data_IF_608717018654
#
_entry.id   IF_608717018654
#
_cell.length_a   1.000
_cell.length_b   1.000
_cell.length_c   1.000
_cell.angle_alpha   90.00
_cell.angle_beta   90.00
_cell.angle_gamma   90.00
#
_symmetry.space_group_name_H-M   'P 1'
#
loop_
_entity.id
_entity.type
_entity.pdbx_description
1 polymer ?
#
# COMPACT_ATOMS: atom_id res chain seq x y z
N UNK A 1 8.64 14.95 6.06
CA UNK A 1 9.19 14.44 4.86
C UNK A 1 9.91 13.69 4.58
N UNK A 2 11.11 13.98 4.90
CA UNK A 2 12.50 13.12 5.02
C UNK A 2 12.13 11.52 5.33
N UNK A 3 11.48 11.23 6.05
CA UNK A 3 10.73 9.85 6.18
C UNK A 3 10.03 9.80 5.13
N UNK A 4 9.18 10.21 4.79
CA UNK A 4 8.36 9.56 3.77
C UNK A 4 9.01 9.36 2.40
N UNK A 5 9.93 10.41 2.11
CA UNK A 5 10.89 10.40 1.05
C UNK A 5 12.00 8.99 1.13
N UNK A 6 12.76 8.92 2.20
CA UNK A 6 13.05 7.53 2.37
C UNK A 6 12.53 6.31 1.88
N UNK A 7 11.09 6.36 2.27
CA UNK A 7 10.11 5.07 1.98
C UNK A 7 9.60 4.76 0.65
N UNK A 8 10.10 6.11 -0.16
CA UNK A 8 9.46 5.73 -1.36
C UNK A 8 8.38 6.62 -1.84
N UNK A 9 8.49 7.44 -1.25
CA UNK A 9 7.04 8.47 -1.66
C UNK A 9 7.87 9.56 -2.27
N UNK A 10 7.17 10.55 -3.09
CA UNK A 10 7.46 11.98 -3.83
C UNK A 10 8.23 11.67 -4.82
N UNK A 11 8.79 10.62 -5.33
CA UNK A 11 9.85 10.39 -6.28
C UNK A 11 9.38 9.21 -7.35
N UNK A 12 10.25 8.71 -8.46
CA UNK A 12 10.13 7.55 -9.13
C UNK A 12 10.72 6.15 -8.68
N UNK A 13 10.17 5.20 -8.19
CA UNK A 13 10.87 4.31 -7.47
C UNK A 13 11.77 3.65 -8.71
N UNK A 14 11.79 3.63 -9.84
CA UNK A 14 12.57 3.69 -11.04
C UNK A 14 11.79 2.14 -11.26
N UNK A 15 10.72 2.03 -11.55
CA UNK A 15 10.22 0.37 -11.85
C UNK A 15 10.82 0.36 -13.85
N UNK A 16 10.98 -0.74 -14.02
CA UNK A 16 11.38 -1.00 -15.49
C UNK A 16 10.54 -1.06 -16.52
N UNK A 17 9.05 -0.36 -15.88
CA UNK A 17 7.72 0.36 -16.88
C UNK A 17 7.95 1.45 -17.39
N UNK A 18 7.43 1.67 -18.48
CA UNK A 18 6.82 2.97 -18.72
C UNK A 18 5.87 3.74 -18.00
N UNK A 19 5.68 4.96 -17.87
CA UNK A 19 5.02 5.57 -17.34
C UNK A 19 4.58 5.83 -15.52
N UNK A 20 5.86 5.39 -15.11
CA UNK A 20 5.65 5.61 -13.74
C UNK A 20 5.58 7.14 -13.45
N UNK A 21 4.91 7.61 -12.06
CA UNK A 21 4.39 8.59 -11.60
C UNK A 21 5.26 8.85 -9.94
N UNK A 22 5.32 9.86 -9.88
CA UNK A 22 6.17 10.27 -8.87
C UNK A 22 5.21 10.62 -7.52
N UNK A 23 3.80 10.55 -7.96
CA UNK A 23 3.64 11.48 -6.25
C UNK A 23 3.96 13.00 -6.03
N UNK A 24 3.44 12.94 -5.10
CA UNK A 24 3.74 14.48 -4.18
C UNK A 24 3.75 14.21 -3.11
N UNK A 25 4.85 14.56 -2.32
CA UNK A 25 4.60 14.90 -0.95
C UNK A 25 5.31 16.49 -0.48
N UNK A 26 4.30 17.37 -0.49
CA UNK A 26 4.53 18.45 -0.18
C UNK A 26 5.54 18.59 1.13
N UNK A 27 5.71 20.34 0.79
CA UNK A 27 6.60 20.98 1.74
C UNK A 27 6.11 22.18 1.58
N UNK A 28 6.94 23.03 3.07
CA UNK A 28 6.18 24.32 3.05
C UNK A 28 6.62 25.24 2.03
N UNK A 29 7.54 25.38 0.97
CA UNK A 29 7.64 25.71 -0.03
C UNK A 29 6.65 25.66 -1.11
N UNK A 30 5.84 24.50 -1.21
CA UNK A 30 5.16 24.23 -2.09
C UNK A 30 3.92 24.97 -1.42
N UNK A 31 3.62 24.89 -0.54
CA UNK A 31 2.66 25.73 0.39
C UNK A 31 2.57 27.04 -0.09
N UNK A 32 3.44 27.67 0.19
CA UNK A 32 3.86 28.96 0.07
C UNK A 32 3.58 29.46 -1.32
N UNK A 33 3.97 28.48 -1.74
CA UNK A 33 3.98 28.75 -3.44
C UNK A 33 2.44 29.03 -3.87
N UNK A 34 1.73 27.34 -3.46
CA UNK A 34 0.04 26.56 -3.62
C UNK A 34 -0.92 27.88 -3.39
N UNK A 35 -0.51 28.41 -1.62
CA UNK A 35 -1.67 29.37 -1.15
C UNK A 35 -0.87 30.77 -0.48
N UNK A 36 0.00 31.22 -1.64
CA UNK A 36 0.52 32.73 -1.49
C UNK A 36 0.82 32.86 -0.09
N UNK A 37 1.30 31.89 0.79
CA UNK A 37 1.72 32.03 2.66
C UNK A 37 0.21 31.89 3.20
N UNK A 38 -0.85 31.50 2.38
CA UNK A 38 -2.04 31.47 3.85
C UNK A 38 -2.46 30.06 3.76
N UNK A 39 -1.29 29.22 4.00
CA UNK A 39 -1.77 27.99 5.11
C UNK A 39 -1.66 27.83 6.49
N UNK A 40 -2.21 27.18 6.95
CA UNK A 40 -2.39 26.72 8.42
C UNK A 40 -2.37 25.33 9.01
N UNK A 41 -2.36 25.79 10.24
CA UNK A 41 -2.93 24.09 11.23
C UNK A 41 -3.57 23.42 10.35
N UNK A 42 -4.61 23.76 10.08
CA UNK A 42 -5.73 22.54 9.08
C UNK A 42 -5.19 22.16 7.99
N UNK A 43 -4.65 22.73 7.25
CA UNK A 43 -3.57 22.26 5.75
C UNK A 43 -2.91 20.94 6.49
N UNK A 44 -1.38 21.13 7.57
CA UNK A 44 -0.59 20.54 8.39
C UNK A 44 -1.57 19.08 8.83
N UNK A 45 -3.08 19.71 9.62
CA UNK A 45 -3.87 18.13 9.81
C UNK A 45 -4.50 17.48 8.95
N UNK A 46 -5.07 17.89 7.27
CA UNK A 46 -5.00 17.16 6.26
C UNK A 46 -4.13 16.12 5.89
N UNK A 47 -3.06 16.95 5.70
CA UNK A 47 -1.69 15.96 4.85
C UNK A 47 -1.30 15.00 6.04
N UNK A 48 -1.42 14.86 7.66
CA UNK A 48 -1.62 14.48 8.81
C UNK A 48 -1.20 13.00 8.51
N UNK A 49 -3.16 13.03 8.21
CA UNK A 49 -3.84 11.90 7.76
C UNK A 49 -4.19 10.96 6.77
N UNK A 50 -2.84 11.62 5.75
CA UNK A 50 -3.10 11.35 4.35
C UNK A 50 -4.14 11.64 3.31
N UNK A 51 -4.37 12.78 3.95
CA UNK A 51 -5.18 13.80 2.94
C UNK A 51 -4.45 14.77 1.98
N UNK A 52 -5.86 15.66 1.55
CA UNK A 52 -5.00 16.95 1.12
C UNK A 52 -4.20 17.15 -0.43
N UNK A 53 -3.03 17.65 -0.05
CA UNK A 53 -2.13 17.61 -1.44
C UNK A 53 -1.20 16.37 -1.54
N UNK A 54 -1.18 14.95 -0.39
CA UNK A 54 -0.74 14.58 -0.87
C UNK A 54 -0.95 13.22 -1.83
N UNK A 55 -0.47 13.24 -2.85
CA UNK A 55 -0.08 12.00 -3.80
C UNK A 55 0.36 10.91 -3.89
N UNK A 56 0.05 9.56 -3.83
CA UNK A 56 0.84 8.41 -4.17
C UNK A 56 0.30 7.26 -5.10
N UNK A 57 0.60 6.84 -5.82
CA UNK A 57 0.45 4.85 -6.41
C UNK A 57 0.72 4.27 -5.82
N UNK A 58 -0.54 3.45 -5.97
CA UNK A 58 -0.61 2.23 -5.95
C UNK A 58 0.41 1.57 -5.83
N UNK A 59 1.37 1.91 -6.45
CA UNK A 59 3.01 0.63 -6.65
C UNK A 59 3.62 1.34 -5.44
N UNK A 60 3.28 2.54 -4.62
CA UNK A 60 4.26 3.44 -3.66
C UNK A 60 3.43 2.91 -2.27
N UNK A 61 2.81 3.05 -2.84
CA UNK A 61 1.53 2.11 -0.95
C UNK A 61 1.95 0.31 -1.09
N UNK A 62 2.01 -0.09 -2.25
CA UNK A 62 2.70 -1.65 -2.24
C UNK A 62 4.20 -2.08 -1.79
N UNK A 63 5.00 -1.03 -2.11
CA UNK A 63 6.41 -0.76 -1.49
C UNK A 63 6.53 -0.09 -0.12
N UNK A 64 5.74 1.14 0.39
CA UNK A 64 5.49 0.57 1.88
C UNK A 64 5.21 -0.50 2.41
N UNK A 65 4.30 -1.13 2.51
CA UNK A 65 4.07 -2.41 2.48
C UNK A 65 5.26 -3.47 2.46
N UNK A 66 6.02 -3.09 1.50
CA UNK A 66 7.24 -3.99 1.17
C UNK A 66 8.16 -3.51 2.51
N UNK A 67 8.06 -2.32 2.64
CA UNK A 67 9.08 -1.52 3.65
C UNK A 67 9.35 -2.05 5.22
N UNK A 68 7.85 -2.16 5.63
CA UNK A 68 7.51 -2.35 6.90
C UNK A 68 7.60 -4.03 6.98
N UNK A 69 7.45 -4.90 5.86
CA UNK A 69 7.51 -5.85 5.61
C UNK A 69 9.03 -6.46 6.19
N UNK A 70 9.61 -5.86 5.75
CA UNK A 70 11.48 -6.28 5.29
C UNK A 70 11.84 -5.08 6.88
N UNK A 71 11.14 -3.93 7.71
CA UNK A 71 11.62 -3.97 8.81
C UNK A 71 12.62 -2.56 8.43
N UNK A 72 12.45 -1.57 7.12
CA UNK A 72 13.02 -0.56 6.98
C UNK A 72 14.07 -0.14 5.65
N UNK A 73 13.92 -1.69 4.82
CA UNK A 73 14.16 -1.20 3.28
C UNK A 73 13.27 -1.91 2.77
N UNK A 74 13.82 -1.55 0.79
CA UNK A 74 13.29 -1.98 0.02
C UNK A 74 13.91 -2.43 -1.26
N UNK A 75 13.95 -2.88 -2.15
CA UNK A 75 14.23 -2.92 -3.41
C UNK A 75 13.56 -2.20 -4.70
N UNK A 76 13.72 -1.65 -5.62
CA UNK A 76 13.15 -0.83 -6.71
C UNK A 76 12.45 -2.00 -7.09
N UNK A 77 11.22 -2.31 -7.40
CA UNK A 77 9.92 -2.99 -7.94
C UNK A 77 10.52 -2.80 -9.17
N UNK A 78 10.79 -4.29 -9.83
CA UNK A 78 10.70 -4.28 -10.97
C UNK A 78 9.80 -5.82 -11.37
N UNK A 79 9.69 -5.90 -12.86
CA UNK A 79 9.16 -7.04 -13.75
C UNK A 79 10.70 -7.66 -13.99
N UNK A 80 11.35 -7.84 -14.88
CA UNK A 80 12.65 -8.24 -15.52
C UNK A 80 13.44 -9.36 -14.16
N UNK A 81 13.37 -10.69 -14.08
CA UNK A 81 13.97 -11.18 -12.74
C UNK A 81 15.27 -11.18 -13.19
N UNK A 82 15.68 -11.68 -14.42
CA UNK A 82 17.20 -12.00 -15.02
C UNK A 82 17.24 -11.87 -16.51
N UNK A 83 18.31 -10.77 -16.38
CA UNK A 83 18.83 -11.24 -18.62
C UNK A 83 20.07 -12.13 -18.48
N UNK A 84 20.00 -12.55 -20.00
CA UNK A 84 21.12 -13.97 -20.06
C UNK A 84 22.16 -13.11 -20.82
N UNK A 85 22.98 -13.63 -19.91
CA UNK A 85 24.38 -13.17 -20.22
C UNK A 85 24.45 -11.54 -19.87
N UNK A 86 23.98 -11.30 -18.92
CA UNK A 86 24.35 -9.67 -18.34
C UNK A 86 23.48 -9.60 -16.69
N UNK A 87 24.36 -8.44 -16.33
CA UNK A 87 23.32 -8.28 -14.92
C UNK A 87 22.39 -7.04 -14.88
N UNK A 88 21.54 -7.41 -13.93
CA UNK A 88 20.78 -6.09 -13.85
C UNK A 88 21.10 -5.05 -12.97
N UNK A 89 20.33 -3.70 -13.99
CA UNK A 89 20.47 -2.32 -13.14
C UNK A 89 21.66 -2.79 -11.26
N UNK A 90 21.68 -1.99 -10.61
CA UNK A 90 21.95 -1.57 -9.71
C UNK A 90 20.83 -1.48 -8.37
N UNK A 91 20.39 -0.81 -8.75
CA UNK A 91 18.66 -0.92 -8.42
C UNK A 91 18.07 -1.55 -7.87
N UNK A 92 17.97 -2.59 -8.70
CA UNK A 92 16.93 -3.85 -8.68
C UNK A 92 17.97 -4.70 -7.89
N UNK A 93 18.98 -4.75 -7.60
CA UNK A 93 19.86 -5.73 -6.57
C UNK A 93 20.16 -5.13 -5.02
N UNK A 94 20.11 -3.99 -4.71
CA UNK A 94 20.52 -3.66 -3.68
C UNK A 94 19.15 -3.10 -3.11
N UNK A 95 18.76 -3.07 -1.63
CA UNK A 95 18.28 -2.69 -0.93
C UNK A 95 18.43 -1.15 -0.57
N UNK A 96 17.45 -0.44 -0.73
CA UNK A 96 17.60 0.89 -0.01
C UNK A 96 17.42 1.22 1.49
N UNK A 97 17.93 1.16 2.29
CA UNK A 97 17.77 1.54 3.73
C UNK A 97 16.78 3.32 3.81
N UNK A 98 15.93 2.96 4.96
CA UNK A 98 14.50 4.45 5.34
C UNK A 98 15.82 4.88 6.36
N UNK A 99 15.64 6.07 6.43
CA UNK A 99 16.00 7.04 7.51
C UNK A 99 14.81 6.70 9.13
N UNK A 100 14.37 5.24 8.83
CA UNK A 100 13.74 5.27 10.11
C UNK A 100 14.33 3.82 10.88
N UNK A 101 14.81 3.72 11.70
CA UNK A 101 15.22 2.71 12.63
C UNK A 101 14.16 1.49 12.46
N UNK A 102 15.23 0.09 12.73
CA UNK A 102 14.73 -0.85 12.42
C UNK A 102 13.31 -1.30 14.08
N UNK A 103 13.94 -0.86 14.90
CA UNK A 103 13.24 -0.98 15.90
C UNK A 103 11.59 -0.29 15.89
N UNK A 104 11.81 0.47 15.89
CA UNK A 104 10.46 1.00 15.16
C UNK A 104 9.22 0.35 13.88
N UNK A 105 9.63 -0.17 13.02
CA UNK A 105 9.15 -1.30 12.31
C UNK A 105 8.22 -2.27 13.03
N UNK A 106 9.12 -2.89 14.20
CA UNK A 106 8.12 -4.02 14.97
C UNK A 106 6.93 -3.78 15.30
N UNK A 107 6.81 -2.76 16.40
CA UNK A 107 5.59 -2.45 16.94
C UNK A 107 4.68 -2.06 15.75
N UNK A 108 4.85 -0.85 14.38
CA UNK A 108 4.18 -1.05 13.59
C UNK A 108 3.39 -2.43 12.96
N UNK A 109 4.58 -3.31 12.99
CA UNK A 109 4.15 -4.91 12.20
C UNK A 109 3.16 -5.49 13.36
N UNK A 110 2.97 -4.92 14.23
CA UNK A 110 2.53 -5.62 15.59
C UNK A 110 1.19 -5.27 15.29
N UNK A 111 0.74 -3.72 14.90
CA UNK A 111 -0.23 -3.36 14.89
C UNK A 111 -1.00 -3.49 13.44
N UNK A 112 -0.36 -4.01 12.28
CA UNK A 112 -0.92 -4.12 11.50
C UNK A 112 -1.52 -5.69 11.44
N UNK A 113 -0.61 -6.61 12.64
CA UNK A 113 -1.33 -7.82 12.25
C UNK A 113 -2.92 -7.72 13.43
N UNK A 114 -2.38 -6.84 15.05
CA UNK A 114 -3.80 -6.94 15.38
C UNK A 114 -5.14 -6.05 14.70
N UNK A 115 -4.48 -5.22 13.57
CA UNK A 115 -5.49 -4.66 12.60
C UNK A 115 -6.49 -6.30 11.59
N UNK A 116 -5.22 -7.07 11.06
CA UNK A 116 -5.79 -8.23 10.99
C UNK A 116 -6.43 -9.31 11.15
N UNK A 117 -6.62 -8.98 12.64
CA UNK A 117 -6.92 -10.11 13.94
C UNK A 117 -8.08 -9.88 14.46
N UNK A 118 -8.52 -8.69 14.73
CA UNK A 118 -9.38 -8.10 15.47
C UNK A 118 -10.25 -6.87 15.05
N UNK A 119 -8.91 -6.08 14.05
CA UNK A 119 -9.19 -4.87 14.08
C UNK A 119 -10.37 -4.40 12.28
N UNK A 120 -9.69 -3.35 11.59
CA UNK A 120 -10.54 -3.00 10.52
C UNK A 120 -9.98 -4.24 9.59
N UNK A 121 -9.14 -4.57 9.71
CA UNK A 121 -8.64 -5.75 8.13
C UNK A 121 -9.18 -7.06 8.53
N UNK A 122 -10.05 -7.55 9.96
CA UNK A 122 -10.14 -8.72 10.59
C UNK A 122 -10.57 -9.79 9.53
N UNK A 123 -11.15 -9.73 8.23
CA UNK A 123 -11.53 -10.02 7.23
C UNK A 123 -10.16 -10.86 6.59
N UNK A 124 -9.33 -10.46 6.89
CA UNK A 124 -8.02 -11.43 6.43
C UNK A 124 -7.85 -12.44 7.29
N UNK A 125 -8.43 -12.56 8.73
CA UNK A 125 -8.22 -13.56 9.54
C UNK A 125 -9.07 -14.71 9.22
N UNK A 126 -10.31 -13.73 8.78
CA UNK A 126 -11.62 -15.06 8.13
C UNK A 126 -11.54 -15.67 6.63
N UNK A 127 -10.33 -15.09 6.02
CA UNK A 127 -10.55 -15.40 4.13
C UNK A 127 -9.16 -16.32 4.18
N UNK A 128 -8.03 -16.08 4.79
CA UNK A 128 -6.62 -16.81 4.72
C UNK A 128 -6.05 -16.46 6.63
N UNK A 129 -6.64 -17.16 7.30
CA UNK A 129 -5.73 -17.93 8.59
C UNK A 129 -4.60 -18.26 8.99
N UNK A 130 -4.04 -19.02 7.92
CA UNK A 130 -3.46 -19.64 7.91
C UNK A 130 -1.87 -18.93 7.29
N UNK A 131 -2.13 -17.82 6.41
CA UNK A 131 -1.11 -16.74 6.30
C UNK A 131 -0.72 -15.80 6.99
N UNK A 132 -0.89 -15.63 8.70
CA UNK A 132 -0.60 -14.77 9.19
C UNK A 132 -0.42 -13.21 8.45
N UNK A 133 -1.31 -12.72 7.89
CA UNK A 133 -1.63 -11.72 7.28
C UNK A 133 -1.44 -10.48 8.09
N UNK A 134 -0.34 -9.38 7.85
CA UNK A 134 -0.68 -8.08 8.10
C UNK A 134 -1.23 -7.34 7.48
N UNK A 135 -2.16 -6.03 7.76
CA UNK A 135 -2.30 -5.08 6.96
C UNK A 135 -3.36 -3.65 7.55
N UNK A 136 -2.92 -3.09 6.62
CA UNK A 136 -3.94 -1.89 7.04
C UNK A 136 -4.90 -1.33 6.11
N UNK A 137 -6.42 -0.48 6.41
CA UNK A 137 -6.97 0.17 5.58
C UNK A 137 -6.76 1.35 5.43
N UNK A 138 -6.85 1.94 4.28
CA UNK A 138 -7.14 3.62 4.30
C UNK A 138 -8.69 3.76 3.77
N UNK A 139 -9.21 4.66 3.61
CA UNK A 139 -10.56 5.58 2.89
C UNK A 139 -10.19 6.82 2.64
N UNK A 140 -9.85 6.97 1.15
CA UNK A 140 -9.40 8.20 0.61
C UNK A 140 -10.71 8.70 0.26
N UNK A 141 -11.18 10.31 0.66
CA UNK A 141 -12.25 11.32 0.56
C UNK A 141 -11.96 11.53 -0.83
N UNK A 142 -12.86 11.40 -1.44
CA UNK A 142 -13.20 12.07 -2.99
C UNK A 142 -14.89 12.64 -2.53
N UNK A 143 -14.69 13.60 -4.19
CA UNK A 143 -16.15 14.45 -3.73
C UNK A 143 -17.44 13.84 -4.35
N UNK A 144 -17.14 12.18 -4.90
CA UNK A 144 -18.55 11.39 -4.53
C UNK A 144 -18.04 10.68 -3.83
N UNK A 145 -18.29 8.97 -4.11
CA UNK A 145 -17.88 8.07 -3.14
C UNK A 145 -16.29 8.03 -2.84
N UNK A 146 -16.19 7.75 -1.29
CA UNK A 146 -14.47 7.23 -1.14
C UNK A 146 -13.89 6.45 -2.01
N UNK A 147 -12.90 6.26 -1.98
CA UNK A 147 -11.95 5.33 -2.39
C UNK A 147 -11.83 4.23 -1.22
N UNK A 148 -11.96 2.44 -1.16
CA UNK A 148 -11.25 1.57 -0.46
C UNK A 148 -9.59 1.39 -0.89
N UNK A 149 -9.03 1.73 -0.03
CA UNK A 149 -7.70 1.36 -0.13
C UNK A 149 -7.15 0.53 1.00
N UNK A 150 -6.57 -0.52 0.58
CA UNK A 150 -5.83 -1.41 1.56
C UNK A 150 -3.98 -1.59 0.87
N UNK A 151 -3.40 -1.94 2.29
CA UNK A 151 -2.13 -2.51 2.22
C UNK A 151 -1.90 -3.36 3.03
N UNK A 152 -1.58 -4.52 2.71
CA UNK A 152 -0.54 -5.58 3.55
C UNK A 152 0.45 -6.32 3.13
N UNK A 153 0.78 -7.43 4.13
CA UNK A 153 2.09 -7.91 3.68
C UNK A 153 1.54 -9.79 4.16
N UNK A 154 2.55 -10.81 3.73
CA UNK A 154 2.23 -11.74 4.51
C UNK A 154 3.45 -12.94 3.91
N UNK A 155 3.50 -13.88 4.99
CA UNK A 155 3.28 -13.94 6.57
C UNK A 155 4.30 -12.78 7.51
N UNK A 156 3.90 -12.54 8.12
CA UNK A 156 4.36 -11.71 9.41
C UNK A 156 5.58 -11.84 9.65
N UNK A 157 6.12 -12.80 9.93
CA UNK A 157 7.51 -13.48 10.46
C UNK A 157 8.18 -13.57 8.80
N UNK A 158 8.13 -14.15 7.91
CA UNK A 158 8.62 -14.31 6.91
C UNK A 158 8.15 -13.84 5.21
N UNK A 159 8.02 -12.33 5.17
CA UNK A 159 7.27 -11.77 4.16
C UNK A 159 7.53 -12.50 2.63
N UNK A 160 6.98 -12.58 1.78
CA UNK A 160 7.09 -13.16 0.54
C UNK A 160 6.03 -12.13 -0.51
N UNK A 161 5.06 -11.64 -0.03
CA UNK A 161 3.94 -10.81 -0.58
C UNK A 161 4.11 -9.25 -0.26
N UNK A 162 3.74 -8.29 -0.93
CA UNK A 162 3.33 -7.26 -0.20
C UNK A 162 2.45 -6.58 -1.66
N UNK A 163 1.58 -6.51 -0.52
CA UNK A 163 0.59 -5.73 -1.82
C UNK A 163 -0.36 -4.61 -1.20
N UNK A 164 -0.57 -3.52 -2.29
CA UNK A 164 -1.92 -2.44 -2.57
C UNK A 164 -2.97 -2.90 -3.14
N UNK A 165 -4.33 -2.62 -2.70
CA UNK A 165 -5.49 -2.67 -3.43
C UNK A 165 -6.41 -1.02 -3.20
N UNK A 166 -6.40 -0.86 -4.46
CA UNK A 166 -7.08 0.47 -4.72
C UNK A 166 -8.73 0.69 -5.61
N UNK A 167 -9.88 0.69 -5.08
CA UNK A 167 -10.64 0.57 -5.75
C UNK A 167 -11.55 1.76 -5.77
N UNK A 168 -11.68 2.58 -6.88
CA UNK A 168 -11.99 3.94 -7.02
C UNK A 168 -13.54 3.95 -6.43
N UNK A 169 -14.05 4.61 -5.89
CA UNK A 169 -15.21 4.90 -5.10
C UNK A 169 -15.98 3.54 -4.46
N UNK A 170 -15.38 2.51 -4.19
CA UNK A 170 -15.23 1.51 -3.54
C UNK A 170 -15.69 1.63 -1.92
N UNK A 171 -15.86 2.87 -1.34
CA UNK A 171 -15.67 3.32 -0.27
C UNK A 171 -14.92 2.86 1.03
N UNK A 172 -15.41 2.48 1.89
CA UNK A 172 -14.31 1.92 3.20
C UNK A 172 -13.33 0.63 2.42
N UNK A 173 -11.98 0.82 2.75
CA UNK A 173 -11.08 0.11 2.89
C UNK A 173 -11.10 -1.78 3.14
N UNK A 174 -12.28 -1.80 4.48
CA UNK A 174 -12.70 -3.01 4.59
C UNK A 174 -13.23 -3.95 3.64
N UNK A 175 -14.19 -2.85 2.55
CA UNK A 175 -15.50 -3.29 2.20
C UNK A 175 -15.01 -4.12 0.63
N UNK A 176 -14.16 -3.30 -0.25
CA UNK A 176 -13.66 -4.17 -1.14
C UNK A 176 -11.75 -4.10 -0.74
N UNK A 177 -11.07 -3.29 -0.44
CA UNK A 177 -9.63 -3.44 -0.30
C UNK A 177 -9.09 -4.60 0.33
N UNK A 178 -9.90 -5.04 1.46
CA UNK A 178 -9.34 -6.07 2.27
C UNK A 178 -9.74 -7.30 2.09
N UNK A 179 -10.80 -7.52 1.01
CA UNK A 179 -10.99 -8.80 0.48
C UNK A 179 -10.57 -9.19 -0.82
N UNK A 180 -10.20 -8.50 -1.45
CA UNK A 180 -9.51 -7.69 -2.89
C UNK A 180 -8.20 -8.45 -2.07
N UNK A 181 -7.59 -8.06 -1.47
CA UNK A 181 -6.01 -8.30 -0.65
C UNK A 181 -6.11 -9.68 -0.29
N UNK A 182 -7.07 -10.31 0.43
CA UNK A 182 -7.17 -11.03 0.54
C UNK A 182 -7.21 -12.48 -0.19
N UNK A 183 -7.88 -12.68 -1.11
CA UNK A 183 -7.91 -13.35 -2.42
C UNK A 183 -6.48 -13.45 -3.51
N UNK A 184 -6.12 -12.16 -2.97
CA UNK A 184 -4.13 -12.24 -3.89
C UNK A 184 -3.57 -12.80 -3.17
N UNK A 185 -3.33 -12.44 -1.70
CA UNK A 185 -2.66 -13.04 -0.86
C UNK A 185 -2.76 -14.61 -1.18
N UNK A 186 -3.66 -15.35 -1.18
CA UNK A 186 -3.46 -17.28 -0.96
C UNK A 186 -3.30 -17.57 -2.35
N UNK A 187 -3.79 -16.74 -3.58
CA UNK A 187 -3.79 -16.99 -4.33
C UNK A 187 -2.17 -17.09 -5.26
N UNK A 188 -1.96 -15.96 -4.89
CA UNK A 188 0.29 -16.04 -4.69
C UNK A 188 0.79 -16.80 -3.65
N UNK A 189 0.21 -17.38 -2.78
CA UNK A 189 0.79 -18.44 -1.65
C UNK A 189 0.53 -19.27 -2.04
N UNK A 190 -0.52 -19.67 -2.21
CA UNK A 190 -0.86 -21.98 -2.14
C UNK A 190 -1.47 -21.51 -4.08
N UNK A 191 -1.25 -21.14 -4.74
CA UNK A 191 -1.81 -21.27 -6.24
C UNK A 191 -2.74 -21.57 -6.75
N UNK A 192 -3.58 -20.99 -6.00
CA UNK A 192 -5.23 -21.57 -5.89
C UNK A 192 -6.14 -20.96 -5.43
N UNK A 193 -6.87 -19.99 -4.65
CA UNK A 193 -8.14 -20.00 -4.12
C UNK A 193 -8.67 -21.16 -2.98
N UNK A 194 -9.20 -21.12 -2.10
CA UNK A 194 -9.85 -22.27 -1.40
C UNK A 194 -11.25 -21.90 -2.12
N UNK A 195 -12.47 -22.91 -2.03
CA UNK A 195 -13.48 -23.10 -2.66
C UNK A 195 -14.60 -21.54 -2.25
N UNK A 196 -14.40 -21.75 -1.10
CA UNK A 196 -14.80 -20.40 0.02
C UNK A 196 -14.65 -18.91 -0.16
N UNK A 197 -13.17 -18.78 -1.36
CA UNK A 197 -12.84 -17.74 -1.53
C UNK A 197 -12.79 -17.87 -2.81
N UNK A 198 -12.95 -18.72 -3.89
CA UNK A 198 -13.68 -18.51 -5.44
C UNK A 198 -14.97 -18.46 -4.87
N UNK A 199 -16.06 -18.52 -3.90
CA UNK A 199 -17.42 -18.28 -3.97
C UNK A 199 -17.73 -16.73 -3.97
N UNK A 200 -16.33 -16.12 -3.08
CA UNK A 200 -15.78 -14.46 -2.60
C UNK A 200 -15.89 -13.85 -3.80
N UNK A 201 -15.18 -14.34 -4.94
CA UNK A 201 -14.41 -13.58 -5.88
C UNK A 201 -15.39 -13.31 -7.01
N UNK A 202 -15.85 -14.77 -7.06
CA UNK A 202 -17.71 -14.39 -7.83
C UNK A 202 -18.22 -13.06 -7.46
N UNK A 203 -18.30 -13.28 -6.49
CA UNK A 203 -19.60 -12.60 -5.51
C UNK A 203 -18.67 -11.00 -5.80
N UNK A 204 -17.65 -10.77 -5.81
CA UNK A 204 -16.60 -9.33 -5.42
C UNK A 204 -16.92 -8.65 -7.01
N UNK A 205 -16.93 -9.83 -8.12
CA UNK A 205 -16.62 -9.77 -9.80
C UNK A 205 -17.88 -9.38 -9.82
N UNK A 206 -19.06 -9.97 -9.89
CA UNK A 206 -20.44 -9.52 -10.05
C UNK A 206 -20.83 -8.14 -9.29
N UNK A 207 -20.15 -7.32 -7.93
CA UNK A 207 -20.54 -6.43 -7.69
C UNK A 207 -20.64 -4.74 -8.53
N UNK A 208 -21.39 -4.49 -8.84
CA UNK A 208 -21.76 -2.96 -9.49
C UNK A 208 -21.09 -2.05 -8.58
N UNK A 209 -20.58 -1.32 -8.82
CA UNK A 209 -19.96 -0.02 -8.29
C UNK A 209 -20.87 1.61 -9.04
N UNK A 210 -21.47 2.04 -8.24
CA UNK A 210 -22.39 3.02 -8.72
C UNK A 210 -21.77 4.31 -8.58
N UNK A 211 -21.37 4.99 -9.72
CA UNK A 211 -20.91 6.09 -9.71
C UNK A 211 -21.27 7.03 -9.11
N UNK A 212 -21.55 7.58 -7.89
CA UNK A 212 -22.46 9.24 -7.37
C UNK A 212 -23.02 10.19 -8.54
N UNK A 213 -23.65 10.12 -8.89
CA UNK A 213 -24.22 11.72 -9.58
C UNK A 213 -23.37 12.74 -8.75
#
# INVERSE_FOLDING_TARGET
KDHMVSQGFGYKLGVDLPGEKRGLIPNAQFYDKAYRGHWNGLTVISISIGQGEILSTPLQIANLGATIANRGHFTAPHIVKEIQDAQLDSIYRHPRNTTIERRHYESVVEGMRAAATGGTCRMLSVMVPDLEACGKTGTAQNRGHDHSVFMGFAPMSKPKIAIAVYVENGGWGATYGVPIGALMMEQYMKGKLSPENELRAEEISNRIILYGN
#
